data_IF_970060833915
#
_entry.id   IF_970060833915
#
_cell.length_a   1.000
_cell.length_b   1.000
_cell.length_c   1.000
_cell.angle_alpha   90.00
_cell.angle_beta   90.00
_cell.angle_gamma   90.00
#
_symmetry.space_group_name_H-M   'P 1'
#
loop_
_entity.id
_entity.type
_entity.pdbx_description
1 polymer ?
#
# COMPACT_ATOMS: atom_id res chain seq x y z
N UNK A 1 21.82 -24.73 4.31
CA UNK A 1 21.89 -24.68 3.02
C UNK A 1 21.93 -22.86 3.25
N UNK A 2 22.17 -22.45 2.06
CA UNK A 2 22.99 -21.03 2.19
C UNK A 2 22.04 -19.73 2.33
N UNK A 3 21.19 -19.39 2.30
CA UNK A 3 20.23 -17.84 2.31
C UNK A 3 20.40 -17.58 1.23
N UNK A 4 19.25 -17.59 0.29
CA UNK A 4 19.09 -16.15 -0.72
C UNK A 4 19.49 -14.94 -0.67
N UNK A 5 19.69 -14.41 -1.50
CA UNK A 5 20.27 -13.11 -1.33
C UNK A 5 18.98 -12.08 -1.96
N UNK A 6 18.67 -10.95 -1.07
CA UNK A 6 17.50 -9.84 -1.18
C UNK A 6 17.83 -9.15 -1.43
N UNK A 7 17.25 -8.39 -2.74
CA UNK A 7 17.36 -7.01 -2.93
C UNK A 7 15.84 -6.22 -2.40
N UNK A 8 16.67 -5.01 -1.55
CA UNK A 8 15.01 -4.35 -1.46
C UNK A 8 14.99 -2.65 -1.81
N UNK A 9 14.12 -2.53 -2.58
CA UNK A 9 14.19 -1.17 -3.39
C UNK A 9 12.60 -0.68 -3.05
N UNK A 10 12.96 0.78 -2.02
CA UNK A 10 11.95 1.58 -1.68
C UNK A 10 11.66 1.18 0.04
N UNK A 11 12.81 1.35 0.85
CA UNK A 11 12.90 1.61 2.15
C UNK A 11 12.46 2.80 3.11
N UNK A 12 10.97 3.07 2.40
CA UNK A 12 10.36 4.39 2.98
C UNK A 12 9.46 3.72 4.11
N UNK A 13 8.46 4.42 4.81
CA UNK A 13 7.31 4.21 5.95
C UNK A 13 7.04 2.88 5.96
N UNK A 14 6.96 1.99 4.98
CA UNK A 14 6.58 0.40 5.21
C UNK A 14 7.81 -0.75 4.81
N UNK A 15 8.54 0.44 3.77
CA UNK A 15 9.92 -0.86 3.23
C UNK A 15 11.14 -0.80 4.54
N UNK A 16 10.94 0.46 4.72
CA UNK A 16 11.92 0.17 6.28
C UNK A 16 11.89 -0.92 7.15
N UNK A 17 10.23 -0.93 7.94
CA UNK A 17 10.31 -1.98 8.60
C UNK A 17 10.53 -3.34 7.92
N UNK A 18 10.19 -3.59 6.80
CA UNK A 18 10.18 -4.63 6.10
C UNK A 18 11.58 -5.14 6.38
N UNK A 19 12.67 -4.53 5.46
CA UNK A 19 14.20 -4.50 4.78
C UNK A 19 14.68 -5.13 6.36
N UNK A 20 14.19 -4.36 7.43
CA UNK A 20 14.50 -4.68 8.74
C UNK A 20 14.18 -6.24 9.06
N UNK A 21 13.17 -6.48 9.26
CA UNK A 21 13.07 -7.82 9.19
C UNK A 21 13.93 -8.87 8.23
N UNK A 22 13.95 -8.64 7.49
CA UNK A 22 14.66 -9.69 6.14
C UNK A 22 16.28 -9.73 6.95
N UNK A 23 16.90 -8.74 7.29
CA UNK A 23 18.27 -8.70 7.41
C UNK A 23 17.95 -9.35 8.97
N UNK A 24 17.77 -8.82 9.93
CA UNK A 24 17.30 -9.79 11.09
C UNK A 24 17.02 -10.89 11.20
N UNK A 25 17.02 -11.22 10.32
CA UNK A 25 16.44 -13.13 10.09
C UNK A 25 17.73 -13.58 9.67
N UNK A 26 18.72 -12.64 9.04
CA UNK A 26 19.88 -13.31 8.59
C UNK A 26 20.34 -13.63 7.06
N UNK A 27 19.02 -12.82 6.45
CA UNK A 27 18.99 -13.03 4.61
C UNK A 27 20.27 -11.85 3.98
N UNK A 28 20.80 -12.28 3.24
CA UNK A 28 22.34 -11.34 2.71
C UNK A 28 21.27 -10.29 2.20
N UNK A 29 21.48 -8.73 2.55
CA UNK A 29 20.44 -7.66 2.12
C UNK A 29 21.17 -6.60 1.14
N UNK A 30 20.63 -6.60 -0.09
CA UNK A 30 20.95 -5.16 -0.86
C UNK A 30 19.83 -4.74 -1.07
N UNK A 31 20.58 -3.10 -0.67
CA UNK A 31 19.14 -2.03 -0.34
C UNK A 31 19.83 -0.67 -1.51
N UNK A 32 18.84 0.28 -1.91
CA UNK A 32 19.07 1.39 -2.52
C UNK A 32 18.65 2.78 -1.95
N UNK A 33 19.25 3.97 -1.86
CA UNK A 33 18.81 4.93 -1.56
C UNK A 33 17.68 5.46 -2.10
N UNK A 34 17.34 6.45 -1.89
CA UNK A 34 16.46 7.20 -2.40
C UNK A 34 16.70 8.91 -2.17
N UNK A 35 15.49 9.59 -2.01
CA UNK A 35 16.00 11.14 -1.13
C UNK A 35 16.06 11.07 0.25
N UNK A 36 15.44 10.13 0.80
CA UNK A 36 15.78 9.70 2.62
C UNK A 36 16.71 8.81 2.67
N UNK A 37 17.91 9.30 2.95
CA UNK A 37 19.18 8.04 3.02
C UNK A 37 19.09 7.64 4.62
N UNK A 38 18.55 7.89 5.88
CA UNK A 38 18.53 7.39 7.05
C UNK A 38 18.08 6.06 7.20
N UNK A 39 16.88 5.89 6.56
CA UNK A 39 16.70 4.13 6.64
C UNK A 39 17.34 3.62 6.04
N UNK A 40 18.34 3.48 4.77
CA UNK A 40 19.09 3.15 4.01
C UNK A 40 20.15 3.14 5.41
N UNK A 41 20.91 3.97 5.50
CA UNK A 41 22.39 4.11 6.58
C UNK A 41 21.37 3.22 8.09
N UNK A 42 20.91 2.96 8.75
CA UNK A 42 20.28 2.05 9.98
C UNK A 42 20.53 0.56 9.20
N UNK A 43 19.99 0.65 8.15
CA UNK A 43 19.78 -1.16 7.27
C UNK A 43 21.28 -1.26 7.39
N UNK A 44 22.01 -0.64 6.61
CA UNK A 44 23.75 -0.30 6.31
C UNK A 44 24.25 -1.28 7.77
N UNK A 45 23.82 -0.48 8.73
CA UNK A 45 24.35 -0.58 10.66
C UNK A 45 24.07 -2.02 10.93
N UNK A 46 23.14 -2.38 10.18
CA UNK A 46 22.53 -3.84 11.02
C UNK A 46 22.90 -4.87 9.62
N UNK A 47 23.84 -4.64 8.82
CA UNK A 47 24.43 -5.36 7.90
C UNK A 47 24.17 -5.68 6.61
N UNK A 48 23.15 -4.82 5.58
CA UNK A 48 22.73 -4.85 4.53
C UNK A 48 23.79 -4.01 3.96
N UNK A 49 23.80 -4.36 2.60
CA UNK A 49 24.83 -3.29 1.58
C UNK A 49 24.04 -2.32 1.02
N UNK A 50 24.39 -1.14 0.66
CA UNK A 50 23.90 -0.26 -0.23
C UNK A 50 24.87 -0.50 -1.90
N UNK A 51 23.63 -0.41 -2.61
CA UNK A 51 24.00 -0.36 -4.44
C UNK A 51 23.23 0.93 -4.47
N UNK A 52 23.90 1.37 -5.85
CA UNK A 52 24.32 2.56 -6.39
C UNK A 52 22.42 2.89 -7.35
N UNK A 53 21.70 1.59 -7.73
CA UNK A 53 20.56 2.07 -8.50
C UNK A 53 20.33 0.29 -8.53
N UNK A 54 18.70 0.49 -9.37
CA UNK A 54 18.07 -0.91 -9.02
C UNK A 54 18.68 -1.93 -9.83
N UNK A 55 19.72 -1.74 -10.79
CA UNK A 55 20.35 -2.59 -11.77
C UNK A 55 21.10 -3.54 -11.00
N UNK A 56 21.69 -2.78 -10.36
CA UNK A 56 22.85 -3.19 -8.80
C UNK A 56 22.22 -4.15 -8.21
N UNK A 57 21.25 -3.71 -7.47
CA UNK A 57 20.15 -4.63 -6.63
C UNK A 57 20.07 -5.42 -7.17
N UNK A 58 19.65 -5.84 -8.78
CA UNK A 58 19.18 -7.07 -9.13
C UNK A 58 20.27 -7.99 -9.46
N UNK A 59 21.87 -7.47 -10.02
CA UNK A 59 22.86 -8.08 -10.12
C UNK A 59 23.07 -8.57 -9.28
N UNK A 60 22.69 -8.40 -7.89
CA UNK A 60 23.32 -8.98 -6.51
C UNK A 60 22.49 -10.40 -5.84
N UNK A 61 21.10 -9.61 -6.20
CA UNK A 61 20.47 -10.89 -5.66
C UNK A 61 19.12 -12.33 -6.39
N UNK A 62 18.86 -12.84 -5.92
CA UNK A 62 17.92 -14.00 -6.26
C UNK A 62 16.41 -13.46 -6.09
N UNK A 63 16.26 -12.59 -5.27
CA UNK A 63 15.37 -12.16 -5.22
C UNK A 63 14.73 -10.82 -5.24
N UNK A 64 14.13 -9.96 -5.37
CA UNK A 64 14.24 -8.47 -5.17
C UNK A 64 12.75 -8.35 -5.01
N UNK A 65 12.43 -7.70 -3.60
CA UNK A 65 11.35 -6.74 -2.81
C UNK A 65 11.24 -6.08 -3.36
N UNK A 66 10.60 -5.03 -3.81
CA UNK A 66 9.98 -3.71 -4.46
C UNK A 66 8.60 -3.45 -2.99
N UNK A 67 8.93 -2.17 -2.76
CA UNK A 67 7.73 -1.36 -2.13
C UNK A 67 7.83 -0.10 -2.28
N UNK A 68 7.29 0.76 -2.97
CA UNK A 68 7.19 2.24 -3.66
C UNK A 68 6.18 2.75 -3.88
N UNK A 69 5.90 4.04 -3.98
CA UNK A 69 4.29 4.40 -3.76
C UNK A 69 2.84 4.02 -4.86
N UNK A 70 3.81 3.46 -6.23
CA UNK A 70 2.71 3.25 -7.04
C UNK A 70 2.91 2.54 -8.35
N UNK A 71 2.53 2.58 -9.04
CA UNK A 71 2.61 2.03 -10.56
C UNK A 71 3.63 2.81 -11.52
N UNK A 72 3.46 4.23 -11.41
CA UNK A 72 4.57 4.66 -12.01
C UNK A 72 5.71 4.44 -11.67
N UNK A 73 6.23 4.57 -10.06
CA UNK A 73 7.55 4.10 -9.29
C UNK A 73 7.77 2.93 -9.77
N UNK A 74 7.05 1.54 -10.00
CA UNK A 74 7.24 0.15 -9.86
C UNK A 74 7.67 -0.02 -11.64
N UNK A 75 6.95 0.99 -12.33
CA UNK A 75 7.48 0.76 -14.11
C UNK A 75 8.78 1.42 -14.06
N UNK A 76 8.98 2.52 -13.59
CA UNK A 76 10.41 3.19 -13.79
C UNK A 76 11.56 2.35 -12.77
N UNK A 77 11.28 1.77 -11.86
CA UNK A 77 12.38 1.11 -10.83
C UNK A 77 12.42 -0.65 -11.83
N UNK A 78 11.60 -1.15 -12.59
CA UNK A 78 11.61 -2.32 -13.25
C UNK A 78 12.52 -1.80 -14.85
N UNK A 79 11.62 -0.93 -15.54
CA UNK A 79 11.74 -0.75 -17.20
C UNK A 79 13.05 0.22 -17.21
N UNK A 80 12.89 1.39 -16.01
CA UNK A 80 14.00 2.70 -16.05
C UNK A 80 15.65 1.97 -16.85
N UNK A 81 15.78 2.63 -17.25
CA UNK A 81 17.69 2.45 -17.88
C UNK A 81 18.25 2.17 -17.09
N UNK A 82 18.53 1.94 -15.36
CA UNK A 82 19.10 1.55 -14.54
C UNK A 82 18.37 0.79 -13.63
N UNK A 83 16.88 0.29 -14.25
CA UNK A 83 16.39 -0.63 -13.38
C UNK A 83 16.21 -2.25 -13.33
N UNK A 84 15.59 -2.89 -13.03
CA UNK A 84 16.26 -4.27 -12.12
C UNK A 84 15.97 -4.82 -13.79
N UNK A 85 14.83 -5.01 -14.87
CA UNK A 85 15.18 -5.40 -15.90
C UNK A 85 16.36 -5.66 -16.81
N UNK A 86 17.19 -4.38 -17.00
CA UNK A 86 18.70 -4.33 -17.03
C UNK A 86 19.74 -5.11 -16.04
N UNK A 87 19.63 -5.43 -14.88
CA UNK A 87 20.18 -6.70 -14.56
C UNK A 87 19.99 -7.42 -14.21
N UNK A 88 18.73 -8.17 -14.90
CA UNK A 88 17.70 -9.17 -14.36
C UNK A 88 18.65 -10.17 -14.92
N UNK A 89 18.61 -11.47 -14.29
CA UNK A 89 19.56 -13.04 -14.87
C UNK A 89 18.25 -14.07 -14.77
N UNK A 90 18.43 -14.93 -15.17
CA UNK A 90 17.43 -16.51 -15.10
C UNK A 90 17.44 -16.87 -14.26
N UNK A 91 16.15 -16.88 -13.21
CA UNK A 91 16.07 -17.33 -11.98
C UNK A 91 15.50 -15.97 -11.16
N UNK A 92 15.66 -14.81 -11.44
CA UNK A 92 15.51 -14.11 -10.69
C UNK A 92 14.22 -13.69 -10.24
N UNK A 93 13.55 -13.87 -8.99
CA UNK A 93 12.28 -13.44 -8.40
C UNK A 93 11.84 -12.27 -8.35
N UNK A 94 11.07 -11.47 -8.54
CA UNK A 94 10.35 -9.85 -8.00
C UNK A 94 9.18 -10.08 -7.50
N UNK A 95 9.20 -9.33 -6.23
CA UNK A 95 7.84 -9.26 -5.44
C UNK A 95 7.62 -7.94 -5.55
N UNK A 96 6.40 -7.80 -5.85
CA UNK A 96 5.88 -6.12 -5.65
C UNK A 96 5.14 -6.14 -4.24
N UNK A 97 5.63 -5.61 -3.40
CA UNK A 97 4.56 -5.07 -2.49
C UNK A 97 3.87 -4.03 -2.60
N UNK A 98 3.95 -3.01 -3.04
CA UNK A 98 3.50 -1.37 -3.35
C UNK A 98 1.37 -1.48 -3.63
N UNK A 99 1.30 -0.90 -3.60
CA UNK A 99 -0.02 -0.51 -4.28
C UNK A 99 0.11 -0.33 -5.45
N UNK A 100 0.08 -1.25 -6.86
CA UNK A 100 0.18 -1.17 -8.09
C UNK A 100 -1.14 -1.46 -9.06
N UNK A 101 -1.42 -0.84 -10.56
CA UNK A 101 -2.09 -1.73 -11.00
C UNK A 101 -2.27 -2.70 -11.35
N UNK A 102 -3.31 -3.82 -11.53
CA UNK A 102 -3.17 -5.04 -12.25
C UNK A 102 -2.86 -5.13 -13.13
N UNK A 103 -3.11 -4.49 -13.89
CA UNK A 103 -2.75 -4.36 -15.79
C UNK A 103 -1.43 -4.12 -15.78
N UNK A 104 -0.81 -3.37 -15.09
CA UNK A 104 0.91 -2.89 -15.74
C UNK A 104 1.89 -4.17 -14.45
N UNK A 105 0.91 -5.05 -13.38
CA UNK A 105 1.76 -6.32 -12.94
C UNK A 105 1.89 -7.24 -13.91
N UNK A 106 0.67 -7.26 -14.56
CA UNK A 106 0.45 -8.54 -15.66
C UNK A 106 1.50 -8.52 -17.06
N UNK A 107 1.58 -7.47 -17.15
CA UNK A 107 2.62 -6.66 -18.63
C UNK A 107 4.09 -6.91 -17.82
N UNK A 108 4.20 -6.37 -16.93
CA UNK A 108 5.18 -6.76 -16.62
C UNK A 108 5.74 -8.26 -16.17
N UNK A 109 5.14 -8.75 -15.74
CA UNK A 109 5.25 -10.64 -15.49
C UNK A 109 5.48 -11.06 -16.88
N UNK A 110 4.48 -10.45 -17.87
CA UNK A 110 4.55 -11.02 -19.44
C UNK A 110 6.26 -10.45 -19.90
N UNK A 111 6.38 -9.18 -20.31
CA UNK A 111 7.61 -8.71 -20.38
C UNK A 111 8.91 -9.32 -20.00
N UNK A 112 8.86 -9.67 -18.60
CA UNK A 112 9.75 -10.16 -18.08
C UNK A 112 9.90 -11.79 -18.16
N UNK A 113 9.02 -12.59 -18.37
CA UNK A 113 9.24 -14.15 -18.51
C UNK A 113 10.25 -14.52 -19.17
N UNK A 114 10.12 -13.86 -20.55
CA UNK A 114 11.44 -14.17 -21.83
C UNK A 114 12.61 -14.01 -21.04
N UNK A 115 12.91 -13.48 -20.08
CA UNK A 115 14.06 -13.55 -19.50
C UNK A 115 14.37 -14.22 -18.17
N UNK A 116 13.70 -15.41 -18.22
CA UNK A 116 13.59 -16.17 -16.96
C UNK A 116 13.05 -15.28 -15.76
N UNK A 117 12.65 -14.53 -15.65
CA UNK A 117 12.61 -13.68 -14.54
C UNK A 117 10.93 -13.89 -14.04
N UNK A 118 10.70 -13.97 -13.03
CA UNK A 118 9.13 -14.50 -12.02
C UNK A 118 8.90 -13.01 -11.47
N UNK A 119 7.39 -12.60 -11.94
CA UNK A 119 6.84 -11.10 -11.37
C UNK A 119 6.04 -11.88 -10.55
N UNK A 120 5.88 -11.65 -8.95
CA UNK A 120 4.55 -11.67 -8.40
C UNK A 120 4.09 -10.52 -7.55
N UNK A 121 3.05 -10.31 -6.97
CA UNK A 121 2.25 -9.16 -6.76
C UNK A 121 2.11 -9.83 -5.10
N UNK A 122 2.59 -8.95 -4.05
CA UNK A 122 2.51 -9.09 -2.90
C UNK A 122 2.34 -7.83 -1.92
N UNK A 123 0.79 -6.90 -2.56
CA UNK A 123 0.75 -5.76 -1.63
C UNK A 123 -0.01 -5.72 -0.05
N UNK A 124 0.37 -4.73 0.63
CA UNK A 124 0.23 -4.92 2.08
C UNK A 124 -0.97 -4.49 2.34
N UNK A 125 -1.58 -5.17 3.62
CA UNK A 125 -2.43 -4.19 4.82
C UNK A 125 -1.91 -3.99 6.17
N UNK A 126 -2.14 -2.72 7.08
CA UNK A 126 -1.76 -2.57 8.36
C UNK A 126 -0.97 -1.22 7.76
N UNK A 127 -0.40 -0.84 9.10
CA UNK A 127 0.59 0.44 9.07
C UNK A 127 1.95 0.17 9.23
N UNK A 128 2.97 1.09 9.44
CA UNK A 128 4.19 1.09 9.46
C UNK A 128 4.53 0.74 10.89
N UNK A 129 4.19 0.42 12.23
CA UNK A 129 4.39 -0.37 13.03
C UNK A 129 3.96 -1.49 12.98
N UNK A 130 2.97 -2.38 12.61
CA UNK A 130 3.14 -3.43 12.15
C UNK A 130 4.26 -4.00 11.10
N UNK A 131 4.77 -3.20 10.21
CA UNK A 131 5.98 -3.27 9.41
C UNK A 131 7.02 -3.34 10.41
N UNK A 132 7.11 -2.59 11.26
CA UNK A 132 8.25 -3.06 11.93
C UNK A 132 8.20 -4.06 12.65
N UNK A 133 7.25 -4.66 13.36
CA UNK A 133 6.91 -5.62 14.15
C UNK A 133 6.85 -7.24 13.16
N UNK A 134 7.01 -6.99 12.03
CA UNK A 134 6.59 -8.33 11.19
C UNK A 134 5.26 -8.75 11.28
N UNK A 135 4.45 -8.00 11.12
CA UNK A 135 3.00 -8.73 11.41
C UNK A 135 2.00 -7.81 10.42
N UNK A 136 2.76 -8.03 8.92
CA UNK A 136 1.80 -6.98 8.24
C UNK A 136 0.89 -8.58 7.40
N UNK A 137 -0.44 -7.84 7.10
CA UNK A 137 -1.11 -8.81 6.49
C UNK A 137 -1.03 -8.22 4.77
N UNK A 138 -0.46 -9.74 3.93
CA UNK A 138 -0.37 -9.70 2.67
C UNK A 138 -1.32 -10.86 2.06
N UNK A 139 -1.27 -10.15 0.61
CA UNK A 139 -2.23 -10.09 -0.08
C UNK A 139 -1.54 -10.67 -1.69
N UNK A 140 -1.39 -12.50 -2.02
CA UNK A 140 -0.34 -12.48 -2.94
C UNK A 140 -0.78 -13.51 -4.17
N UNK A 141 -0.33 -12.90 -4.94
CA UNK A 141 -0.76 -13.27 -6.84
C UNK A 141 0.58 -13.99 -7.49
N UNK A 142 0.16 -14.68 -7.80
CA UNK A 142 1.02 -15.64 -8.51
C UNK A 142 0.59 -17.39 -8.71
N UNK A 143 1.76 -17.89 -9.05
CA UNK A 143 1.65 -19.34 -9.25
C UNK A 143 1.91 -20.03 -7.33
N UNK A 144 1.08 -21.35 -6.94
CA UNK A 144 1.42 -21.43 -5.73
C UNK A 144 2.91 -22.28 -5.73
N UNK A 145 3.39 -22.58 -6.50
CA UNK A 145 5.22 -22.60 -6.92
C UNK A 145 6.08 -21.56 -6.51
N UNK A 146 5.70 -20.68 -7.24
CA UNK A 146 6.17 -18.84 -7.18
C UNK A 146 6.00 -18.64 -5.92
N UNK A 147 5.07 -18.57 -5.54
CA UNK A 147 4.77 -18.39 -4.02
C UNK A 147 5.75 -19.05 -3.03
N UNK A 148 5.74 -20.27 -2.86
CA UNK A 148 6.16 -21.19 -1.94
C UNK A 148 7.49 -20.67 -2.46
N UNK A 149 8.24 -20.90 -3.23
CA UNK A 149 9.85 -20.12 -3.55
C UNK A 149 10.09 -19.05 -2.57
N UNK A 150 9.42 -17.91 -1.99
CA UNK A 150 9.39 -16.76 -1.83
C UNK A 150 8.90 -16.69 -0.49
N UNK A 151 8.21 -17.62 0.04
CA UNK A 151 7.34 -17.83 1.23
C UNK A 151 8.11 -17.30 2.25
N UNK A 152 8.93 -17.96 2.41
CA UNK A 152 9.78 -17.55 4.01
C UNK A 152 10.27 -16.31 3.72
N UNK A 153 10.78 -15.38 2.74
CA UNK A 153 11.01 -14.10 2.48
C UNK A 153 9.93 -13.03 2.81
N UNK A 154 8.83 -14.11 2.58
CA UNK A 154 7.45 -12.75 2.81
C UNK A 154 6.86 -13.15 4.18
N UNK A 155 7.38 -14.07 4.76
CA UNK A 155 7.00 -14.54 6.34
C UNK A 155 8.16 -13.67 7.16
N UNK A 156 9.40 -13.34 6.37
CA UNK A 156 10.30 -12.19 7.27
C UNK A 156 9.46 -11.35 7.82
N UNK A 157 8.42 -10.51 7.13
CA UNK A 157 7.68 -9.69 7.52
C UNK A 157 6.48 -9.07 7.96
N UNK A 158 5.30 -10.48 7.40
CA UNK A 158 4.01 -10.48 7.56
C UNK A 158 3.80 -11.34 8.43
N UNK A 159 2.59 -11.04 9.33
CA UNK A 159 2.00 -12.12 10.26
C UNK A 159 0.68 -12.72 9.55
N UNK A 160 0.59 -12.59 8.42
CA UNK A 160 -0.84 -13.12 7.78
C UNK A 160 -0.34 -13.14 6.19
N UNK A 161 -0.37 -14.18 5.19
CA UNK A 161 -0.12 -14.78 4.00
C UNK A 161 -1.46 -15.04 3.67
N UNK A 162 -2.42 -14.35 2.25
CA UNK A 162 -3.22 -14.80 1.60
C UNK A 162 -2.88 -15.05 0.45
N UNK A 163 -2.87 -16.17 -0.62
CA UNK A 163 -3.22 -16.30 -1.75
C UNK A 163 -4.24 -16.25 -2.14
N UNK A 164 -4.50 -15.34 -3.04
CA UNK A 164 -5.96 -14.46 -3.84
C UNK A 164 -5.77 -15.03 -4.99
N UNK A 165 -5.21 -15.31 -5.89
CA UNK A 165 -4.78 -15.92 -7.01
C UNK A 165 -3.77 -15.59 -8.03
N UNK A 166 -3.82 -15.42 -9.78
CA UNK A 166 -2.83 -15.51 -10.59
C UNK A 166 -2.37 -14.09 -10.25
N UNK A 167 -0.97 -13.70 -10.96
CA UNK A 167 -0.41 -12.69 -10.87
C UNK A 167 -1.43 -11.97 -11.45
N UNK A 168 -1.62 -10.38 -10.35
CA UNK A 168 -2.19 -8.90 -10.60
C UNK A 168 -3.57 -9.41 -9.67
N UNK A 169 -3.30 -10.52 -9.09
CA UNK A 169 -4.90 -10.95 -8.07
C UNK A 169 -4.64 -10.27 -6.80
N UNK A 170 -3.28 -10.38 -6.10
CA UNK A 170 -2.69 -9.73 -5.22
C UNK A 170 -3.07 -7.55 -5.09
N UNK A 171 -2.58 -7.30 -6.13
CA UNK A 171 -2.89 -5.80 -6.11
C UNK A 171 -4.40 -5.65 -6.74
N UNK A 172 -5.36 -6.26 -7.51
CA UNK A 172 -6.25 -6.65 -7.46
C UNK A 172 -7.30 -6.20 -5.77
N UNK A 173 -7.45 -7.13 -5.56
CA UNK A 173 -7.57 -7.35 -3.59
C UNK A 173 -7.25 -6.03 -3.29
N UNK A 174 -6.18 -6.09 -3.11
CA UNK A 174 -5.52 -4.70 -2.44
C UNK A 174 -6.17 -3.43 -3.03
N UNK A 175 -6.44 -3.36 -3.97
CA UNK A 175 -7.65 -1.93 -4.96
C UNK A 175 -9.07 -2.36 -4.13
N UNK A 176 -9.53 -3.72 -4.07
CA UNK A 176 -10.95 -3.54 -3.96
C UNK A 176 -10.90 -3.69 -2.33
N UNK A 177 -10.01 -4.14 -1.48
CA UNK A 177 -9.91 -3.62 -0.02
C UNK A 177 -9.85 -2.47 0.15
N UNK A 178 -9.05 -1.50 -0.49
CA UNK A 178 -9.05 0.08 -0.45
C UNK A 178 -10.41 0.68 -1.06
N UNK A 179 -11.16 0.15 -1.85
CA UNK A 179 -11.90 0.75 -2.24
C UNK A 179 -13.18 0.47 -0.90
N UNK A 180 -13.31 -0.70 -0.84
CA UNK A 180 -14.22 -1.01 0.53
C UNK A 180 -13.68 0.00 2.15
N UNK A 181 -12.77 0.78 1.81
CA UNK A 181 -11.96 1.45 3.60
C UNK A 181 -12.29 3.09 3.19
N UNK A 182 -11.69 3.07 1.78
CA UNK A 182 -12.47 4.54 1.39
C UNK A 182 -13.80 4.89 1.23
N UNK A 183 -14.47 3.91 0.67
CA UNK A 183 -15.81 4.29 0.44
C UNK A 183 -16.61 4.29 2.27
N UNK A 184 -16.29 3.44 3.53
CA UNK A 184 -16.48 4.02 4.31
C UNK A 184 -16.17 5.40 4.74
N UNK A 185 -14.89 5.45 4.56
CA UNK A 185 -14.61 7.10 4.83
C UNK A 185 -15.38 8.38 4.59
N UNK A 186 -15.60 8.19 2.87
CA UNK A 186 -16.34 8.99 1.96
C UNK A 186 -17.61 8.89 2.99
N UNK A 187 -18.39 7.97 3.44
CA UNK A 187 -19.66 7.55 3.98
C UNK A 187 -19.49 7.97 5.57
N UNK A 188 -18.63 7.87 5.98
CA UNK A 188 -18.97 8.77 7.73
C UNK A 188 -18.59 10.08 7.55
N UNK A 189 -18.18 10.53 6.87
CA UNK A 189 -17.43 12.22 6.44
C UNK A 189 -19.00 12.79 5.64
N UNK A 190 -19.47 12.20 5.10
CA UNK A 190 -20.93 12.56 5.04
C UNK A 190 -21.90 12.63 5.87
N UNK A 191 -22.31 11.59 6.57
CA UNK A 191 -22.98 10.92 7.40
C UNK A 191 -23.04 12.26 8.52
N UNK A 192 -21.68 12.24 8.97
CA UNK A 192 -21.57 13.14 9.63
C UNK A 192 -21.84 14.65 9.48
N UNK A 193 -21.75 15.14 8.52
CA UNK A 193 -22.33 16.46 7.56
C UNK A 193 -23.58 16.55 7.81
N UNK A 194 -24.43 15.58 7.46
CA UNK A 194 -25.80 15.38 7.49
C UNK A 194 -26.38 15.13 8.85
N UNK A 195 -25.59 14.52 9.89
CA UNK A 195 -26.19 14.53 11.59
C UNK A 195 -25.72 16.00 11.69
N UNK A 196 -24.96 16.59 11.84
CA UNK A 196 -24.61 17.83 12.67
C UNK A 196 -25.50 18.62 11.54
N UNK A 197 -25.99 19.17 10.53
CA UNK A 197 -26.38 19.68 10.18
C UNK A 197 -28.14 19.79 10.59
N UNK A 198 -28.31 18.59 11.01
CA UNK A 198 -30.31 18.05 11.62
C UNK A 198 -29.83 18.36 13.18
N UNK A 199 -28.70 18.61 13.75
CA UNK A 199 -28.75 18.87 15.04
C UNK A 199 -28.41 17.92 16.21
N UNK A 200 -27.57 16.43 15.65
CA UNK A 200 -27.28 15.60 15.84
C UNK A 200 -25.25 15.48 15.96
N UNK A 201 -24.72 15.73 17.34
CA UNK A 201 -23.46 15.75 17.57
C UNK A 201 -22.55 15.08 17.28
N UNK A 202 -21.46 14.81 16.93
CA UNK A 202 -20.34 13.70 16.41
C UNK A 202 -20.23 12.67 17.29
N UNK A 203 -20.39 13.13 18.79
CA UNK A 203 -20.33 11.73 19.79
C UNK A 203 -21.76 11.33 20.03
N UNK A 204 -23.13 11.66 19.81
CA UNK A 204 -23.90 11.35 20.19
C UNK A 204 -24.01 10.40 18.80
N UNK A 205 -23.84 10.43 17.46
CA UNK A 205 -23.61 9.54 16.53
C UNK A 205 -22.57 8.57 17.01
N UNK A 206 -21.37 9.03 17.23
CA UNK A 206 -20.90 7.95 17.44
C UNK A 206 -21.37 6.92 19.25
N UNK A 207 -22.35 7.38 19.69
CA UNK A 207 -22.58 6.93 20.80
C UNK A 207 -23.89 5.72 20.56
N UNK A 208 -24.63 5.91 19.21
CA UNK A 208 -24.85 4.98 19.00
C UNK A 208 -24.21 3.95 17.77
N UNK A 209 -23.62 4.23 17.30
CA UNK A 209 -22.70 3.51 15.79
C UNK A 209 -21.60 2.46 16.78
N UNK A 210 -21.34 3.46 17.70
CA UNK A 210 -20.00 2.42 18.08
C UNK A 210 -20.45 1.33 18.70
N UNK A 211 -19.70 0.05 19.05
CA UNK A 211 -20.51 -1.69 19.38
C UNK A 211 -21.05 -1.57 18.86
N UNK A 212 -22.31 -1.44 17.84
CA UNK A 212 -23.11 -1.76 17.16
C UNK A 212 -23.04 -2.65 15.73
N UNK A 213 -23.72 -3.33 14.79
CA UNK A 213 -23.53 -3.74 13.56
C UNK A 213 -22.85 -2.60 12.35
N UNK A 214 -22.55 -1.43 12.61
CA UNK A 214 -21.26 -1.06 11.78
C UNK A 214 -20.41 -0.77 12.42
N UNK A 215 -19.80 -1.12 13.40
CA UNK A 215 -18.93 -0.87 14.20
C UNK A 215 -17.76 -1.77 13.63
N UNK A 216 -16.52 -1.73 12.75
CA UNK A 216 -15.44 -1.93 12.76
C UNK A 216 -14.14 -1.46 12.86
N UNK A 217 -12.73 -2.37 13.01
CA UNK A 217 -11.50 -1.50 13.24
C UNK A 217 -11.41 -0.13 12.49
N UNK A 218 -12.02 0.22 10.92
CA UNK A 218 -12.01 1.24 9.94
C UNK A 218 -12.65 2.45 11.40
N UNK A 219 -14.05 1.60 11.44
CA UNK A 219 -14.72 2.33 11.95
C UNK A 219 -14.32 3.15 13.38
N UNK A 220 -13.43 2.38 14.17
CA UNK A 220 -12.70 2.93 15.28
C UNK A 220 -11.58 3.84 15.02
N UNK A 221 -11.07 3.49 14.14
CA UNK A 221 -9.68 4.54 13.67
C UNK A 221 -9.79 6.17 13.13
N UNK A 222 -11.28 5.82 12.41
CA UNK A 222 -11.69 7.05 11.70
C UNK A 222 -12.28 8.05 13.04
N UNK A 223 -13.24 7.33 13.42
CA UNK A 223 -14.12 7.89 14.44
C UNK A 223 -12.81 8.66 15.86
N UNK A 224 -11.91 7.71 15.73
CA UNK A 224 -10.68 8.54 16.64
C UNK A 224 -10.50 9.60 16.37
N UNK A 225 -10.22 9.66 14.99
CA UNK A 225 -9.90 11.46 14.55
C UNK A 225 -10.96 12.61 15.25
N UNK A 226 -12.06 11.76 14.86
CA UNK A 226 -13.29 12.41 14.96
C UNK A 226 -13.71 12.92 16.03
N UNK A 227 -13.57 12.50 17.21
CA UNK A 227 -14.07 12.17 18.27
C UNK A 227 -12.83 13.07 19.27
N UNK A 228 -11.89 12.52 19.24
CA UNK A 228 -10.18 12.66 20.06
C UNK A 228 -9.72 13.40 19.36
N UNK A 229 -9.60 14.16 18.35
CA UNK A 229 -8.82 15.03 17.21
C UNK A 229 -7.65 13.94 17.01
N UNK A 230 -6.83 12.61 17.30
CA UNK A 230 -5.73 12.32 16.67
C UNK A 230 -5.29 12.34 15.52
N UNK A 231 -4.62 12.86 14.85
CA UNK A 231 -4.29 13.19 13.75
C UNK A 231 -3.86 11.97 13.10
N UNK A 232 -3.09 11.06 13.89
CA UNK A 232 -2.03 9.88 13.99
C UNK A 232 -2.90 8.86 13.95
N UNK A 233 -4.78 8.58 14.36
CA UNK A 233 -5.44 7.58 14.06
C UNK A 233 -5.28 6.80 13.07
N UNK A 234 -5.16 7.13 12.07
CA UNK A 234 -4.90 6.60 10.44
C UNK A 234 -4.09 7.13 9.71
N UNK A 235 -3.07 7.17 9.37
CA UNK A 235 -1.81 7.52 8.64
C UNK A 235 -2.18 7.08 7.43
N UNK A 236 -2.79 7.19 6.24
CA UNK A 236 -3.02 7.16 5.00
C UNK A 236 -3.48 8.35 4.25
N UNK A 237 -2.00 8.90 3.70
CA UNK A 237 -2.86 10.41 3.63
C UNK A 237 -3.92 10.55 2.52
N UNK A 238 -4.65 11.70 1.94
CA UNK A 238 -6.05 12.16 0.89
C UNK A 238 -5.28 11.72 -0.39
N UNK A 239 -3.75 11.92 -0.20
CA UNK A 239 -3.35 12.26 -2.04
C UNK A 239 -2.99 10.48 -2.68
N UNK A 240 -2.67 9.90 -1.54
CA UNK A 240 -2.75 8.35 -1.65
C UNK A 240 -4.41 7.44 -1.86
N UNK A 241 -4.92 7.89 -0.93
CA UNK A 241 -6.34 7.39 -1.04
C UNK A 241 -7.04 7.70 -2.47
N UNK A 242 -6.79 9.26 -3.41
CA UNK A 242 -7.49 9.48 -4.44
C UNK A 242 -6.14 8.64 -5.39
N UNK A 243 -5.51 8.68 -5.41
CA UNK A 243 -4.92 7.29 -6.05
C UNK A 243 -5.16 6.21 -6.44
N UNK A 244 -5.46 5.89 -5.21
CA UNK A 244 -5.95 3.87 -5.45
C UNK A 244 -7.39 3.90 -5.57
N UNK A 245 -8.29 5.42 -5.26
CA UNK A 245 -9.26 5.14 -6.15
C UNK A 245 -8.87 5.67 -7.75
N UNK A 246 -8.98 6.13 -7.93
CA UNK A 246 -7.95 6.07 -9.53
C UNK A 246 -7.68 4.51 -10.23
N UNK A 247 -6.48 3.94 -9.77
CA UNK A 247 -6.50 2.77 -9.65
C UNK A 247 -7.88 1.83 -9.94
N UNK A 248 -8.40 1.88 -8.93
CA UNK A 248 -10.42 1.61 -8.80
C UNK A 248 -10.76 1.61 -10.23
N UNK A 249 -11.17 2.72 -10.42
CA UNK A 249 -11.59 3.32 -11.76
C UNK A 249 -10.93 2.48 -12.29
N UNK A 250 -9.74 2.41 -13.32
CA UNK A 250 -9.05 1.97 -14.12
C UNK A 250 -9.43 0.87 -14.06
N UNK A 251 -9.37 0.05 -13.31
CA UNK A 251 -9.49 -1.55 -13.14
C UNK A 251 -10.44 -1.95 -13.35
N UNK A 252 -11.91 -1.07 -13.01
CA UNK A 252 -13.00 -1.33 -13.58
C UNK A 252 -13.74 -1.02 -14.85
N UNK A 253 -13.01 0.40 -15.64
CA UNK A 253 -12.90 0.25 -16.99
C UNK A 253 -12.14 -0.98 -17.86
N UNK A 254 -10.90 -1.20 -17.43
CA UNK A 254 -10.34 -2.15 -18.27
C UNK A 254 -11.25 -3.65 -18.10
N UNK A 255 -12.29 -3.46 -16.77
CA UNK A 255 -12.98 -4.75 -16.65
C UNK A 255 -14.47 -4.51 -17.24
N UNK A 256 -14.56 -3.47 -18.25
CA UNK A 256 -15.53 -3.31 -18.57
C UNK A 256 -17.53 -3.11 -17.78
N UNK A 257 -16.96 -2.92 -16.16
CA UNK A 257 -18.01 -3.28 -15.46
C UNK A 257 -18.15 -1.48 -14.81
N UNK A 258 -19.66 -1.45 -14.58
CA UNK A 258 -19.91 -0.18 -14.04
C UNK A 258 -19.46 0.14 -12.40
N UNK A 259 -18.49 1.21 -12.35
CA UNK A 259 -18.29 1.49 -11.19
C UNK A 259 -18.87 2.63 -10.04
N UNK A 260 -20.04 3.10 -10.49
CA UNK A 260 -20.56 4.87 -9.83
C UNK A 260 -20.36 4.51 -8.48
N UNK A 261 -20.33 3.87 -7.64
CA UNK A 261 -20.04 4.01 -6.21
C UNK A 261 -18.19 4.78 -6.06
N UNK A 262 -17.70 3.66 -6.52
CA UNK A 262 -15.91 4.15 -6.71
C UNK A 262 -15.73 5.34 -7.37
N UNK A 263 -16.33 5.87 -8.68
CA UNK A 263 -16.28 7.37 -9.02
C UNK A 263 -16.67 8.27 -8.31
N UNK A 264 -18.03 7.89 -7.09
CA UNK A 264 -18.54 9.08 -6.03
C UNK A 264 -17.24 9.15 -5.64
N UNK A 265 -16.50 8.02 -4.09
CA UNK A 265 -15.72 8.04 -3.34
C UNK A 265 -14.22 8.50 -4.39
N UNK A 266 -14.06 8.04 -5.19
CA UNK A 266 -12.91 9.08 -6.02
C UNK A 266 -12.94 10.35 -6.18
N UNK A 267 -14.36 11.05 -5.84
CA UNK A 267 -14.24 12.43 -6.36
C UNK A 267 -14.27 12.85 -4.80
N UNK A 268 -14.86 12.59 -3.79
CA UNK A 268 -14.13 12.78 -2.49
C UNK A 268 -12.91 13.19 -1.90
N UNK A 269 -11.97 12.05 -2.39
CA UNK A 269 -10.63 12.79 -2.56
C UNK A 269 -9.89 13.28 -3.87
N UNK A 270 -10.52 13.52 -4.80
CA UNK A 270 -10.05 14.62 -5.56
C UNK A 270 -9.92 15.37 -5.53
N UNK A 271 -11.46 16.46 -4.75
CA UNK A 271 -11.64 17.40 -4.34
C UNK A 271 -11.04 17.98 -3.25
N UNK A 272 -10.33 16.65 -1.94
CA UNK A 272 -10.09 17.48 -1.30
C UNK A 272 -8.23 17.38 -1.52
N UNK A 273 -7.50 16.89 -2.34
CA UNK A 273 -6.58 17.12 -3.08
C UNK A 273 -6.63 18.37 -3.88
N UNK A 274 -7.50 18.71 -4.54
CA UNK A 274 -7.55 19.68 -5.13
C UNK A 274 -7.28 20.97 -4.62
N UNK A 275 -7.99 21.12 -3.27
CA UNK A 275 -7.79 22.06 -2.24
C UNK A 275 -6.79 22.18 -1.73
N UNK A 276 -5.64 21.40 -2.12
CA UNK A 276 -4.48 21.55 -1.50
C UNK A 276 -4.16 20.47 -0.21
N UNK A 277 -5.41 19.79 0.47
CA UNK A 277 -5.29 19.06 1.20
C UNK A 277 -5.04 17.70 1.13
N UNK A 278 -4.19 17.16 0.23
CA UNK A 278 -3.74 15.89 -0.27
C UNK A 278 -2.63 15.22 0.78
N UNK A 279 -2.16 16.39 1.69
CA UNK A 279 -0.98 15.53 2.81
C UNK A 279 -1.55 15.19 4.00
N UNK A 280 -3.21 15.48 3.91
CA UNK A 280 -3.98 15.53 5.30
C UNK A 280 -4.00 13.87 5.52
N UNK A 281 -4.55 13.36 6.46
CA UNK A 281 -4.96 12.05 6.14
C UNK A 281 -6.60 11.43 6.21
N UNK A 282 -6.56 10.15 6.10
CA UNK A 282 -8.20 9.87 5.58
C UNK A 282 -9.39 9.98 6.46
N UNK A 283 -9.10 10.37 7.83
CA UNK A 283 -10.56 10.73 8.47
C UNK A 283 -10.20 12.03 8.75
N UNK A 284 -9.67 12.58 8.11
CA UNK A 284 -9.70 14.54 7.91
C UNK A 284 -10.68 14.71 6.90
N UNK A 285 -10.87 13.72 6.13
CA UNK A 285 -11.80 13.99 4.97
C UNK A 285 -13.36 14.62 5.76
N UNK A 286 -13.85 14.23 7.29
CA UNK A 286 -14.53 14.53 7.61
C UNK A 286 -15.19 15.96 7.92
N UNK A 287 -14.03 16.27 8.32
CA UNK A 287 -13.97 18.24 8.29
C UNK A 287 -13.97 18.80 7.10
N UNK A 288 -13.22 18.00 5.72
CA UNK A 288 -12.82 18.65 4.03
C UNK A 288 -14.80 18.76 4.34
N UNK A 289 -15.19 17.62 4.12
CA UNK A 289 -16.62 17.53 3.88
C UNK A 289 -18.03 18.30 4.31
N UNK A 290 -17.67 17.99 6.11
CA UNK A 290 -18.31 19.11 6.92
C UNK A 290 -17.95 20.83 6.01
N UNK A 291 -17.08 21.14 5.28
CA UNK A 291 -16.58 22.10 5.28
C UNK A 291 -16.95 22.76 4.16
N UNK A 292 -17.25 22.07 2.93
CA UNK A 292 -17.87 22.11 1.77
C UNK A 292 -19.34 22.44 1.75
N UNK A 293 -19.86 21.72 2.64
CA UNK A 293 -21.74 22.08 3.48
C UNK A 293 -21.94 23.03 4.52
N UNK A 294 -20.97 23.60 4.87
CA UNK A 294 -20.55 24.91 5.42
C UNK A 294 -21.06 24.54 7.07
N UNK A 295 -20.71 22.82 7.78
CA UNK A 295 -20.93 22.60 8.77
C UNK A 295 -19.91 22.62 9.25
N UNK A 296 -19.59 22.71 10.84
CA UNK A 296 -18.75 22.69 11.78
C UNK A 296 -18.71 21.39 12.78
N UNK A 297 -17.89 20.38 12.79
CA UNK A 297 -18.25 19.48 13.53
C UNK A 297 -17.08 19.64 14.99
N UNK A 298 -16.96 20.83 15.28
CA UNK A 298 -16.16 20.98 16.17
C UNK A 298 -17.00 21.43 17.64
N UNK A 299 -18.23 22.12 17.29
CA UNK A 299 -19.36 22.41 18.05
C UNK A 299 -19.75 21.08 18.62
#
# INVERSE_FOLDING_TARGET
MTKQRIGFIGVGLMGHGMAKNIVEKGYPLTVMANRNREPVEDLVKRGAKEARNARAVAEASDIVVICVTGAPQVEAVVNGPDGIRAGAKPGLTIIDCSTSEPTLTRRLAEELAPLGVTFLDAPLSRTPKEAWEGKLDVMTGGSEADLARVHDVIACFAGRIVHVGPTGAGHTMKIVNNFVSMGYAALYAEALSVAKANGVAPKAMNAVLSGGRMDCGFYQTFFKYVIERDENAHRFTLANAHKDMRYCANMAQAAGIANPMGNAVKNYFAMAEAQGNGGKYVPMLSDEVARWNGVNLLD
#
